data_IF_189684199385
#
_entry.id   IF_189684199385
#
_cell.length_a   1.000
_cell.length_b   1.000
_cell.length_c   1.000
_cell.angle_alpha   90.00
_cell.angle_beta   90.00
_cell.angle_gamma   90.00
#
_symmetry.space_group_name_H-M   'P 1'
#
loop_
_entity.id
_entity.type
_entity.pdbx_description
1 polymer ?
#
# COMPACT_ATOMS: atom_id res chain seq x y z
N UNK A 1 -33.75 -20.67 0.21
CA UNK A 1 -33.84 -19.91 0.90
C UNK A 1 -35.38 -18.89 0.07
N UNK A 2 -35.86 -18.39 0.68
CA UNK A 2 -37.62 -17.90 -0.23
C UNK A 2 -36.93 -16.53 -0.72
N UNK A 3 -37.76 -15.85 -1.58
CA UNK A 3 -37.33 -14.53 -1.87
C UNK A 3 -37.60 -13.69 -0.46
N UNK A 4 -38.49 -13.47 -0.28
CA UNK A 4 -38.71 -13.28 1.12
C UNK A 4 -38.04 -13.69 2.56
N UNK A 5 -36.92 -13.88 2.49
CA UNK A 5 -35.92 -15.08 3.36
C UNK A 5 -35.07 -13.82 2.82
N UNK A 6 -34.68 -14.12 1.75
CA UNK A 6 -33.24 -13.32 0.89
C UNK A 6 -33.52 -11.94 1.02
N UNK A 7 -34.89 -11.37 1.11
CA UNK A 7 -35.26 -9.79 1.22
C UNK A 7 -34.91 -9.42 2.94
N UNK A 8 -35.37 -10.60 3.69
CA UNK A 8 -35.13 -9.95 5.27
C UNK A 8 -33.23 -9.97 5.60
N UNK A 9 -32.98 -11.04 4.97
CA UNK A 9 -31.40 -11.35 5.37
C UNK A 9 -30.45 -9.68 4.61
N UNK A 10 -30.80 -9.64 3.01
CA UNK A 10 -30.45 -8.20 2.68
C UNK A 10 -30.79 -6.69 3.66
N UNK A 11 -31.82 -6.34 3.91
CA UNK A 11 -32.28 -5.62 4.93
C UNK A 11 -32.18 -5.35 6.30
N UNK A 12 -32.11 -6.52 6.97
CA UNK A 12 -32.49 -6.65 8.63
C UNK A 12 -31.12 -7.57 8.78
N UNK A 13 -30.92 -8.26 8.25
CA UNK A 13 -29.89 -9.23 8.78
C UNK A 13 -28.42 -9.36 8.42
N UNK A 14 -27.93 -8.47 7.26
CA UNK A 14 -26.74 -8.23 6.44
C UNK A 14 -26.07 -7.10 7.56
N UNK A 15 -24.89 -7.56 8.29
CA UNK A 15 -24.06 -6.88 8.69
C UNK A 15 -22.90 -5.90 7.98
N UNK A 16 -23.14 -4.96 7.80
CA UNK A 16 -22.19 -4.05 6.54
C UNK A 16 -20.55 -3.81 7.22
N UNK A 17 -19.81 -4.79 7.02
CA UNK A 17 -18.66 -4.71 7.68
C UNK A 17 -17.43 -4.42 6.35
N UNK A 18 -17.93 -5.04 5.28
CA UNK A 18 -17.50 -4.30 4.31
C UNK A 18 -17.75 -4.29 2.68
N UNK A 19 -17.76 -4.54 1.58
CA UNK A 19 -18.40 -4.02 0.62
C UNK A 19 -18.73 -5.72 -0.24
N UNK A 20 -18.08 -6.80 0.66
CA UNK A 20 -18.41 -8.38 -0.30
C UNK A 20 -19.17 -8.82 0.01
N UNK A 21 -20.23 -8.92 1.14
CA UNK A 21 -21.50 -9.77 0.73
C UNK A 21 -22.22 -9.15 -0.22
N UNK A 22 -22.72 -7.87 -0.77
CA UNK A 22 -23.98 -7.15 -1.28
C UNK A 22 -23.06 -7.53 -2.64
N UNK A 23 -21.83 -7.65 -3.09
CA UNK A 23 -21.19 -7.57 -4.61
C UNK A 23 -20.91 -9.06 -4.81
N UNK A 24 -20.61 -9.71 -3.90
CA UNK A 24 -20.95 -11.13 -4.15
C UNK A 24 -22.39 -11.84 -4.49
N UNK A 25 -24.00 -11.33 -3.68
CA UNK A 25 -24.84 -11.21 -4.24
C UNK A 25 -25.65 -11.02 -5.38
N UNK A 26 -24.71 -9.53 -5.80
CA UNK A 26 -24.66 -8.48 -6.93
C UNK A 26 -24.63 -9.64 -7.67
N UNK A 27 -22.96 -10.10 -7.39
CA UNK A 27 -22.22 -11.04 -8.97
C UNK A 27 -23.14 -12.40 -9.36
N UNK A 28 -23.65 -13.16 -8.40
CA UNK A 28 -24.70 -13.85 -8.45
C UNK A 28 -25.89 -13.53 -9.34
N UNK A 29 -26.17 -12.82 -8.96
CA UNK A 29 -27.82 -11.99 -9.21
C UNK A 29 -27.62 -11.79 -11.28
N UNK A 30 -26.62 -11.32 -11.35
CA UNK A 30 -25.83 -10.98 -12.60
C UNK A 30 -25.91 -12.04 -13.53
N UNK A 31 -25.04 -12.93 -13.11
CA UNK A 31 -24.82 -14.39 -13.69
C UNK A 31 -25.63 -15.54 -13.72
N UNK A 32 -27.06 -15.28 -13.08
CA UNK A 32 -28.17 -16.23 -13.20
C UNK A 32 -27.65 -17.27 -11.99
N UNK A 33 -27.80 -16.81 -10.97
CA UNK A 33 -27.34 -17.29 -9.37
C UNK A 33 -25.90 -18.37 -9.70
N UNK A 34 -25.30 -18.93 -10.37
CA UNK A 34 -23.95 -19.51 -10.38
C UNK A 34 -22.61 -18.70 -10.99
N UNK A 35 -21.77 -18.54 -10.13
CA UNK A 35 -20.45 -17.83 -10.49
C UNK A 35 -18.85 -18.41 -10.14
N UNK A 36 -18.40 -18.28 -10.59
CA UNK A 36 -16.62 -18.93 -9.89
C UNK A 36 -16.42 -17.90 -9.12
N UNK A 37 -15.34 -18.37 -7.79
CA UNK A 37 -14.99 -17.46 -7.24
C UNK A 37 -13.83 -16.54 -7.97
N UNK A 38 -13.15 -16.81 -9.03
CA UNK A 38 -12.54 -15.90 -9.13
C UNK A 38 -13.36 -14.56 -10.19
N UNK A 39 -14.75 -14.77 -10.38
CA UNK A 39 -15.61 -13.57 -10.77
C UNK A 39 -16.03 -12.99 -10.01
N UNK A 40 -16.09 -13.82 -8.61
CA UNK A 40 -16.76 -12.47 -7.90
C UNK A 40 -15.29 -12.04 -7.04
N UNK A 41 -14.89 -12.52 -7.15
CA UNK A 41 -13.21 -11.55 -6.63
C UNK A 41 -12.31 -10.67 -7.77
N UNK A 42 -13.13 -10.86 -8.88
CA UNK A 42 -12.77 -9.85 -10.29
C UNK A 42 -13.77 -8.68 -9.50
N UNK A 43 -15.05 -8.78 -9.14
CA UNK A 43 -16.13 -7.82 -9.06
C UNK A 43 -15.98 -7.28 -7.95
N UNK A 44 -15.45 -7.62 -7.06
CA UNK A 44 -14.71 -7.25 -5.67
C UNK A 44 -13.78 -6.66 -5.71
N UNK A 45 -12.87 -6.33 -6.43
CA UNK A 45 -11.68 -5.94 -6.81
C UNK A 45 -11.83 -4.50 -7.46
N UNK A 46 -13.11 -4.47 -8.29
CA UNK A 46 -13.61 -3.70 -8.91
C UNK A 46 -13.81 -2.48 -8.17
N UNK A 47 -14.56 -2.92 -6.74
CA UNK A 47 -15.52 -1.75 -6.01
C UNK A 47 -14.50 -1.86 -4.78
N UNK A 48 -13.57 -1.99 -5.04
CA UNK A 48 -12.37 -1.25 -4.05
C UNK A 48 -11.88 -0.29 -3.81
N UNK A 49 -12.23 1.15 -3.44
CA UNK A 49 -12.02 2.48 -3.43
C UNK A 49 -10.37 2.45 -3.83
N UNK A 50 -9.64 1.95 -3.13
CA UNK A 50 -8.24 2.21 -2.94
C UNK A 50 -7.31 1.60 -4.14
N UNK A 51 -8.28 0.58 -4.54
CA UNK A 51 -7.48 -0.33 -5.90
C UNK A 51 -8.02 1.14 -7.22
N UNK A 52 -9.47 1.44 -6.96
CA UNK A 52 -9.52 2.14 -7.90
C UNK A 52 -8.65 3.68 -8.16
N UNK A 53 -8.20 4.12 -7.09
CA UNK A 53 -7.76 5.25 -7.12
C UNK A 53 -6.14 5.26 -7.61
N UNK A 54 -5.61 4.07 -7.21
CA UNK A 54 -4.48 3.51 -7.68
C UNK A 54 -4.18 3.19 -9.46
N UNK A 55 -5.20 2.93 -9.89
CA UNK A 55 -5.47 2.56 -11.11
C UNK A 55 -6.11 3.90 -11.78
N UNK A 56 -6.34 4.90 -11.29
CA UNK A 56 -7.20 6.32 -11.98
C UNK A 56 -5.76 7.12 -11.93
N UNK A 57 -4.58 6.98 -10.71
CA UNK A 57 -3.19 7.29 -10.78
C UNK A 57 -2.63 7.08 -12.26
N UNK A 58 -2.41 5.41 -12.35
CA UNK A 58 -2.08 4.90 -13.25
C UNK A 58 -2.38 5.70 -14.47
N UNK A 59 -3.63 5.46 -14.90
CA UNK A 59 -4.66 5.99 -15.98
C UNK A 59 -4.67 7.16 -16.24
N UNK A 60 -4.38 8.43 -15.25
CA UNK A 60 -4.04 9.34 -16.04
C UNK A 60 -2.02 10.06 -15.89
N UNK A 61 -1.48 9.65 -15.63
CA UNK A 61 0.11 9.61 -15.27
C UNK A 61 0.56 9.17 -16.52
N UNK A 62 0.43 7.48 -17.09
CA UNK A 62 1.09 7.07 -17.48
C UNK A 62 0.37 6.49 -18.70
N UNK A 63 -0.62 5.93 -19.01
CA UNK A 63 -1.63 5.20 -20.01
C UNK A 63 -2.34 6.88 -21.13
N UNK A 64 -3.47 7.73 -19.82
CA UNK A 64 -3.70 8.64 -20.35
C UNK A 64 -2.93 9.72 -21.21
N UNK A 65 -1.45 9.62 -20.77
CA UNK A 65 -0.37 10.68 -21.16
C UNK A 65 -0.04 9.97 -22.87
N UNK A 66 0.21 8.57 -22.45
CA UNK A 66 1.00 8.26 -23.54
C UNK A 66 0.13 8.38 -24.48
N UNK A 67 -1.27 7.68 -24.54
CA UNK A 67 -2.16 7.71 -25.60
C UNK A 67 -3.35 9.00 -25.94
N UNK A 68 -2.83 10.08 -25.21
CA UNK A 68 -2.89 11.72 -25.76
C UNK A 68 -1.42 11.95 -26.52
N UNK A 69 -0.31 11.50 -26.50
CA UNK A 69 0.51 11.94 -27.24
C UNK A 69 0.52 11.65 -28.48
N UNK A 70 -0.17 10.13 -28.56
CA UNK A 70 -0.07 9.60 -29.64
C UNK A 70 -1.50 10.17 -30.11
N UNK A 71 -2.19 11.04 -30.14
CA UNK A 71 -3.27 11.43 -30.90
C UNK A 71 -4.49 10.81 -30.87
N UNK A 72 -4.60 9.72 -30.10
CA UNK A 72 -5.60 8.08 -30.08
C UNK A 72 -6.77 8.87 -29.44
N UNK A 73 -6.22 9.73 -27.52
CA UNK A 73 -7.50 9.89 -27.18
C UNK A 73 -6.99 11.59 -26.34
N UNK A 74 -8.58 12.20 -26.45
CA UNK A 74 -8.61 13.66 -25.67
C UNK A 74 -9.24 13.34 -24.03
N UNK A 75 -8.57 14.16 -23.20
CA UNK A 75 -8.99 14.20 -22.16
C UNK A 75 -9.33 15.51 -22.05
N UNK A 76 -10.82 15.45 -21.08
CA UNK A 76 -11.20 16.24 -20.45
C UNK A 76 -11.64 16.33 -18.68
N UNK A 77 -10.84 17.19 -18.13
CA UNK A 77 -11.14 16.64 -16.62
C UNK A 77 -10.38 15.26 -16.60
N UNK A 78 -11.34 14.33 -15.57
CA UNK A 78 -11.19 13.49 -15.25
C UNK A 78 -12.00 12.35 -16.49
N UNK A 79 -12.18 12.86 -17.69
CA UNK A 79 -13.04 12.10 -19.14
C UNK A 79 -12.17 11.66 -19.66
N UNK A 80 -11.88 10.56 -20.45
CA UNK A 80 -11.30 10.32 -21.75
C UNK A 80 -11.94 9.71 -23.04
N UNK A 81 -11.75 10.30 -24.07
CA UNK A 81 -12.64 10.53 -25.09
C UNK A 81 -11.80 9.91 -26.41
N UNK A 82 -12.13 8.99 -27.89
CA UNK A 82 -11.32 8.26 -28.65
C UNK A 82 -11.32 9.17 -29.55
N UNK A 83 -10.49 9.70 -30.25
CA UNK A 83 -9.89 10.52 -31.32
C UNK A 83 -9.95 9.90 -32.55
N UNK A 84 -11.46 10.03 -33.35
CA UNK A 84 -11.65 9.37 -34.13
C UNK A 84 -12.35 10.61 -35.47
N UNK A 85 -11.53 10.91 -36.27
CA UNK A 85 -12.31 11.67 -37.08
C UNK A 85 -13.89 11.54 -37.61
N UNK A 86 -14.51 10.11 -37.62
CA UNK A 86 -15.48 9.51 -37.66
C UNK A 86 -15.78 9.10 -36.72
N UNK A 87 -17.46 8.68 -36.72
CA UNK A 87 -17.73 7.93 -35.53
C UNK A 87 -17.73 6.55 -35.72
N UNK A 88 -17.00 5.54 -35.12
CA UNK A 88 -16.82 4.37 -35.87
C UNK A 88 -17.69 3.39 -36.13
N UNK A 89 -18.39 2.92 -36.80
CA UNK A 89 -19.36 1.60 -37.05
C UNK A 89 -18.99 0.14 -35.97
N UNK A 90 -20.33 -0.20 -35.50
CA UNK A 90 -20.33 -1.50 -34.84
C UNK A 90 -19.50 -2.66 -35.60
N UNK A 91 -19.20 -2.73 -36.59
CA UNK A 91 -18.18 -3.52 -37.09
C UNK A 91 -16.25 -3.02 -36.96
N UNK A 92 -16.35 -1.84 -37.43
CA UNK A 92 -15.30 -0.96 -36.80
C UNK A 92 -14.87 -1.14 -35.53
N UNK A 93 -15.60 -0.92 -34.30
CA UNK A 93 -15.72 -1.19 -33.46
C UNK A 93 -15.18 -2.44 -33.06
N UNK A 94 -15.92 -3.70 -33.58
CA UNK A 94 -15.56 -5.32 -33.39
C UNK A 94 -14.17 -5.50 -33.71
N UNK A 95 -13.62 -4.77 -34.55
CA UNK A 95 -12.51 -5.46 -35.20
C UNK A 95 -11.19 -4.91 -34.43
N UNK A 96 -11.58 -3.98 -33.89
CA UNK A 96 -10.18 -3.15 -33.03
C UNK A 96 -10.87 -3.80 -31.66
N UNK A 97 -11.71 -4.21 -31.15
CA UNK A 97 -12.21 -5.15 -30.13
C UNK A 97 -10.93 -6.26 -30.78
N UNK A 98 -10.74 -7.23 -31.35
CA UNK A 98 -10.70 -8.30 -31.79
C UNK A 98 -8.90 -7.83 -31.75
N UNK A 99 -8.63 -6.93 -32.29
CA UNK A 99 -7.33 -6.24 -32.69
C UNK A 99 -6.46 -6.37 -31.13
N UNK A 100 -7.40 -5.59 -30.21
CA UNK A 100 -6.83 -4.92 -28.79
C UNK A 100 -6.53 -6.28 -28.28
N UNK A 101 -7.39 -7.28 -27.90
CA UNK A 101 -7.89 -8.42 -27.04
C UNK A 101 -6.44 -9.86 -27.90
N UNK A 102 -6.12 -9.57 -29.38
CA UNK A 102 -5.03 -10.61 -29.35
C UNK A 102 -3.96 -9.78 -29.05
N UNK A 103 -3.82 -8.17 -29.21
CA UNK A 103 -1.98 -7.76 -28.45
C UNK A 103 -2.61 -8.32 -27.43
N UNK A 104 -3.54 -8.12 -26.57
CA UNK A 104 -3.04 -8.54 -24.80
C UNK A 104 -2.83 -9.87 -24.40
N UNK A 105 -3.45 -11.42 -25.64
CA UNK A 105 -3.11 -12.61 -25.47
C UNK A 105 -1.51 -12.31 -26.41
N UNK A 106 -1.04 -12.02 -26.77
CA UNK A 106 0.26 -11.99 -27.64
C UNK A 106 1.21 -11.74 -26.44
N UNK A 107 0.84 -10.35 -25.79
CA UNK A 107 1.99 -9.91 -24.35
C UNK A 107 1.68 -10.41 -23.28
N UNK A 108 0.60 -11.79 -23.30
CA UNK A 108 0.38 -12.28 -21.85
C UNK A 108 1.37 -13.44 -22.51
N UNK A 109 1.30 -14.55 -23.13
CA UNK A 109 1.62 -15.33 -23.97
C UNK A 109 3.44 -15.48 -23.57
N UNK A 110 3.64 -14.37 -24.57
CA UNK A 110 5.09 -13.45 -24.88
C UNK A 110 5.80 -13.76 -23.47
N UNK A 111 5.48 -13.12 -22.25
CA UNK A 111 6.13 -12.75 -20.84
C UNK A 111 5.49 -14.03 -20.20
N UNK A 112 4.52 -14.82 -19.89
CA UNK A 112 3.93 -15.88 -19.02
C UNK A 112 3.60 -15.37 -17.53
N UNK A 113 3.68 -16.32 -17.09
CA UNK A 113 3.41 -15.79 -15.28
C UNK A 113 4.53 -14.89 -14.97
N UNK A 114 5.42 -14.24 -15.45
CA UNK A 114 6.06 -12.62 -15.32
C UNK A 114 5.53 -11.95 -15.03
N UNK A 115 4.60 -11.36 -15.80
CA UNK A 115 3.74 -10.18 -15.76
C UNK A 115 3.21 -9.83 -14.49
N UNK A 116 2.79 -11.17 -13.81
CA UNK A 116 2.35 -11.00 -12.47
C UNK A 116 2.98 -11.73 -11.34
N UNK A 117 4.31 -11.66 -11.78
CA UNK A 117 5.22 -11.39 -10.61
C UNK A 117 5.08 -10.36 -9.66
N UNK A 118 5.44 -9.29 -10.56
CA UNK A 118 5.84 -7.54 -9.53
C UNK A 118 3.97 -7.76 -9.03
N UNK A 119 3.20 -8.09 -9.01
CA UNK A 119 1.58 -8.09 -8.32
C UNK A 119 1.71 -9.47 -7.12
N UNK A 120 2.31 -10.33 -7.78
CA UNK A 120 2.25 -11.56 -6.51
C UNK A 120 3.09 -11.26 -5.67
N UNK A 121 4.08 -10.13 -6.01
CA UNK A 121 4.92 -9.97 -4.52
C UNK A 121 4.42 -8.16 -3.96
N UNK A 122 3.43 -8.19 -4.74
CA UNK A 122 2.25 -6.64 -4.29
C UNK A 122 1.34 -6.85 -3.47
N UNK A 123 1.25 -8.27 -3.43
CA UNK A 123 -0.08 -8.91 -3.20
C UNK A 123 -0.18 -9.44 -2.07
N UNK A 124 1.02 -10.10 -1.38
CA UNK A 124 1.42 -10.07 0.41
C UNK A 124 0.84 -9.27 0.95
N UNK A 125 -0.56 -8.54 1.24
CA UNK A 125 -1.08 -7.47 1.87
C UNK A 125 -0.49 -8.33 3.40
N UNK A 126 0.68 -7.23 3.72
CA UNK A 126 0.75 -7.79 5.35
C UNK A 126 -0.49 -7.66 6.12
N UNK A 127 -0.64 -8.62 7.05
CA UNK A 127 -1.80 -9.05 7.64
C UNK A 127 -1.82 -7.84 9.00
N UNK A 128 -3.32 -7.21 8.96
CA UNK A 128 -3.44 -5.98 9.65
C UNK A 128 -2.44 -6.31 11.31
N UNK A 129 -3.04 -7.01 11.56
CA UNK A 129 -2.02 -8.13 12.75
C UNK A 129 -0.76 -7.81 12.71
N UNK A 130 0.26 -8.32 11.88
CA UNK A 130 0.83 -8.07 11.74
C UNK A 130 1.62 -6.73 11.66
N UNK A 131 0.96 -5.75 10.76
CA UNK A 131 1.18 -4.28 10.73
C UNK A 131 1.28 -3.76 12.10
N UNK A 132 0.39 -4.35 13.04
CA UNK A 132 -0.01 -3.20 13.94
C UNK A 132 1.04 -3.83 15.07
N UNK A 133 1.56 -5.05 15.14
CA UNK A 133 2.91 -5.37 16.11
C UNK A 133 3.70 -4.67 15.46
N UNK A 134 4.49 -4.26 14.11
CA UNK A 134 5.87 -3.71 13.95
C UNK A 134 5.58 -2.45 14.19
N UNK A 135 4.28 -1.81 14.35
CA UNK A 135 4.05 0.19 14.56
C UNK A 135 4.03 -0.09 15.95
N UNK A 136 3.66 -1.30 17.06
CA UNK A 136 3.56 -1.01 18.17
C UNK A 136 5.12 -1.45 18.16
N UNK A 137 5.86 -2.16 17.66
CA UNK A 137 7.23 -2.29 18.49
C UNK A 137 8.20 -1.21 18.40
N UNK A 138 7.59 -0.30 17.50
CA UNK A 138 8.20 0.93 16.64
C UNK A 138 7.91 1.75 17.76
N UNK A 139 6.84 1.77 18.75
CA UNK A 139 6.34 2.73 20.02
C UNK A 139 5.58 4.27 19.01
N UNK A 140 5.41 3.31 17.89
CA UNK A 140 4.62 4.37 16.86
C UNK A 140 5.53 5.38 16.34
N UNK A 141 6.35 5.45 16.27
CA UNK A 141 7.80 6.57 15.83
C UNK A 141 8.49 5.56 14.49
N UNK A 142 9.08 6.33 13.73
CA UNK A 142 10.11 6.06 12.35
C UNK A 142 11.13 5.72 12.84
N UNK A 143 11.69 4.10 12.32
CA UNK A 143 12.74 3.78 13.30
C UNK A 143 13.80 3.96 13.05
N UNK A 144 13.89 4.72 11.17
CA UNK A 144 14.87 5.48 10.68
C UNK A 144 15.43 7.06 11.50
N UNK A 145 14.07 8.12 11.29
CA UNK A 145 13.96 9.27 11.61
C UNK A 145 13.37 9.93 12.91
N UNK A 146 12.52 8.76 14.08
CA UNK A 146 12.45 9.07 15.07
C UNK A 146 10.62 9.80 15.26
N UNK A 147 10.45 10.51 13.94
CA UNK A 147 9.01 11.02 14.07
C UNK A 147 7.79 10.37 14.38
N UNK A 148 7.18 10.69 15.33
CA UNK A 148 6.05 9.73 16.02
C UNK A 148 4.99 10.21 14.31
N UNK A 149 3.81 8.90 14.37
CA UNK A 149 2.88 8.88 13.78
C UNK A 149 1.73 9.81 13.70
N UNK A 150 1.79 10.40 14.72
CA UNK A 150 1.26 11.94 15.11
C UNK A 150 1.33 12.75 13.87
N UNK A 151 2.71 13.18 13.71
CA UNK A 151 3.53 13.95 13.14
C UNK A 151 3.28 13.86 11.87
N UNK A 152 3.50 12.42 11.07
CA UNK A 152 4.04 11.76 9.82
C UNK A 152 3.57 10.29 10.01
N UNK A 153 2.43 9.78 9.34
CA UNK A 153 2.20 8.55 8.84
C UNK A 153 3.05 7.59 8.56
N UNK A 154 3.10 6.95 9.25
CA UNK A 154 4.07 5.87 9.15
C UNK A 154 3.53 4.63 8.67
N UNK A 155 4.35 4.02 7.81
CA UNK A 155 4.02 2.80 6.81
C UNK A 155 4.99 1.43 7.60
N UNK A 156 4.59 0.37 6.84
CA UNK A 156 5.61 -0.75 7.04
C UNK A 156 6.08 -1.35 5.90
N UNK A 157 7.16 -1.05 5.81
CA UNK A 157 7.89 -1.38 4.96
C UNK A 157 9.17 -2.75 5.02
N UNK A 158 9.91 -2.98 3.94
CA UNK A 158 10.62 -4.61 4.03
C UNK A 158 12.05 -3.97 3.95
N UNK A 159 13.19 -4.74 5.21
CA UNK A 159 14.20 -4.05 5.33
C UNK A 159 14.90 -4.54 3.93
N UNK A 160 14.85 -6.02 3.81
CA UNK A 160 15.08 -6.24 2.16
C UNK A 160 14.36 -6.11 1.46
N UNK A 161 13.94 -5.26 0.56
CA UNK A 161 12.56 -4.98 -0.42
C UNK A 161 12.50 -6.56 -1.13
N UNK A 162 11.22 -6.83 -1.48
CA UNK A 162 10.61 -7.79 -1.74
C UNK A 162 11.05 -8.24 -3.46
N UNK A 163 11.30 -6.90 -4.21
CA UNK A 163 12.44 -7.31 -5.32
C UNK A 163 13.37 -7.91 -5.53
N UNK A 164 14.42 -7.92 -4.38
CA UNK A 164 15.71 -8.56 -3.87
C UNK A 164 15.62 -9.72 -2.82
N UNK A 165 14.28 -10.40 -2.81
CA UNK A 165 14.13 -11.70 -2.74
C UNK A 165 13.21 -11.23 -0.59
N UNK A 166 13.43 -10.58 -0.40
CA UNK A 166 12.46 -9.96 0.97
C UNK A 166 11.67 -10.90 1.30
N UNK A 167 11.56 -11.77 2.89
CA UNK A 167 10.10 -11.96 3.33
C UNK A 167 9.38 -11.24 3.59
N UNK A 168 7.95 -11.64 4.20
CA UNK A 168 6.64 -11.25 5.18
C UNK A 168 7.07 -11.16 6.47
N UNK A 169 7.77 -11.49 6.76
CA UNK A 169 8.39 -12.70 8.07
C UNK A 169 8.45 -11.04 9.01
N UNK A 170 7.99 -10.51 10.09
CA UNK A 170 8.41 -9.41 11.31
C UNK A 170 9.90 -9.25 11.48
N UNK A 171 10.78 -10.67 11.24
CA UNK A 171 12.35 -9.71 11.09
C UNK A 171 12.30 -9.33 10.23
N UNK A 172 11.94 -9.33 8.55
CA UNK A 172 12.18 -8.21 7.77
C UNK A 172 11.48 -7.00 7.68
N UNK A 173 10.47 -6.41 8.46
CA UNK A 173 9.79 -5.73 8.28
C UNK A 173 10.12 -4.37 9.89
N UNK A 174 10.13 -3.19 9.01
CA UNK A 174 10.32 -2.09 9.97
C UNK A 174 9.13 -0.95 9.72
N UNK A 175 8.64 -0.21 10.44
CA UNK A 175 8.42 0.83 10.46
C UNK A 175 8.90 2.27 10.02
N UNK A 176 8.49 2.78 8.48
CA UNK A 176 8.97 4.20 8.20
C UNK A 176 7.59 5.48 7.97
N UNK A 177 8.41 6.62 8.05
CA UNK A 177 7.64 7.22 7.63
C UNK A 177 7.35 7.12 6.18
N UNK A 178 6.42 7.98 5.62
CA UNK A 178 6.43 7.98 4.21
C UNK A 178 7.29 8.88 3.64
N UNK A 179 8.04 9.44 3.89
CA UNK A 179 9.12 10.43 3.49
C UNK A 179 10.57 9.41 3.30
N UNK A 180 10.82 9.06 4.70
CA UNK A 180 11.79 8.11 4.96
C UNK A 180 12.04 6.79 3.93
N UNK A 181 10.48 6.29 4.17
CA UNK A 181 10.17 4.79 3.16
C UNK A 181 10.80 5.47 1.57
N UNK A 182 10.22 6.43 1.16
CA UNK A 182 10.56 7.04 -0.59
C UNK A 182 11.75 7.83 -0.26
N UNK A 183 12.51 7.64 -0.06
CA UNK A 183 14.02 7.97 0.23
C UNK A 183 14.97 6.37 -0.22
N UNK A 184 14.79 5.53 1.37
CA UNK A 184 15.47 4.20 1.06
C UNK A 184 14.75 3.62 -0.24
N UNK A 185 13.88 3.64 -0.74
CA UNK A 185 13.51 2.73 -1.79
C UNK A 185 13.44 1.03 -1.80
N UNK A 186 13.74 0.74 -2.80
CA UNK A 186 14.44 -0.53 -3.23
C UNK A 186 15.92 -0.50 -3.48
N UNK A 187 16.37 0.55 -3.00
CA UNK A 187 18.28 0.50 -2.99
C UNK A 187 18.95 0.11 -1.73
N UNK A 188 18.13 -0.27 -1.17
CA UNK A 188 18.56 0.27 0.30
C UNK A 188 18.04 -1.09 1.37
N UNK A 189 19.13 -1.95 2.10
CA UNK A 189 18.63 -3.10 3.08
C UNK A 189 18.90 -3.05 4.54
N UNK A 190 19.11 -1.46 4.87
CA UNK A 190 19.50 -1.35 6.05
C UNK A 190 18.15 -1.80 7.11
N UNK A 191 18.86 -1.81 8.17
CA UNK A 191 17.81 -2.64 9.18
C UNK A 191 17.86 -0.88 10.36
N UNK A 192 17.05 0.10 9.95
CA UNK A 192 16.94 0.83 10.72
C UNK A 192 16.16 0.09 12.46
N UNK A 193 15.91 -0.53 12.60
CA UNK A 193 15.62 -0.80 14.07
C UNK A 193 16.55 -1.11 15.15
N UNK A 194 17.98 -1.47 14.89
CA UNK A 194 19.29 -1.10 15.35
C UNK A 194 19.37 -0.01 15.92
N UNK A 195 19.10 0.80 15.31
CA UNK A 195 19.55 2.31 15.50
C UNK A 195 18.95 2.97 17.15
N UNK A 196 17.74 1.79 17.65
CA UNK A 196 17.50 2.30 19.20
C UNK A 196 18.38 1.49 19.92
N UNK A 197 19.04 0.58 19.52
CA UNK A 197 19.89 -0.41 20.34
C UNK A 197 21.33 1.30 20.66
N UNK A 198 21.84 1.59 19.06
CA UNK A 198 22.62 2.08 19.46
C UNK A 198 22.55 3.50 20.33
N UNK A 199 21.33 4.06 20.59
CA UNK A 199 21.13 5.04 21.76
C UNK A 199 21.45 4.46 23.20
N UNK A 200 21.63 2.99 23.52
CA UNK A 200 21.31 2.18 24.48
C UNK A 200 23.01 2.27 25.22
N UNK A 201 23.96 2.58 23.98
CA UNK A 201 25.36 2.40 24.21
C UNK A 201 25.93 3.43 25.15
N UNK A 202 26.78 3.26 25.86
CA UNK A 202 26.85 3.98 27.20
C UNK A 202 28.42 3.72 27.21
N UNK A 203 29.81 4.54 27.27
CA UNK A 203 30.99 4.37 27.49
C UNK A 203 31.27 4.57 28.95
N UNK A 204 31.93 3.75 29.43
CA UNK A 204 32.45 3.78 30.92
C UNK A 204 33.24 4.84 31.29
N UNK A 205 34.33 5.80 30.21
CA UNK A 205 34.89 6.56 30.66
C UNK A 205 34.25 8.23 29.85
N UNK A 206 33.22 8.13 29.55
CA UNK A 206 32.85 9.18 29.00
C UNK A 206 31.39 10.05 29.98
N UNK A 207 31.93 11.05 30.52
CA UNK A 207 31.59 11.95 31.50
C UNK A 207 30.29 12.41 31.83
N UNK A 208 29.56 12.36 30.09
CA UNK A 208 28.06 12.53 29.97
C UNK A 208 27.13 11.04 30.45
N UNK A 209 28.04 9.89 29.92
CA UNK A 209 27.20 8.58 30.30
C UNK A 209 27.27 8.12 31.39
N UNK A 210 28.33 8.46 32.20
CA UNK A 210 28.69 7.96 34.04
C UNK A 210 27.53 9.06 34.70
N UNK A 211 27.84 10.48 34.78
CA UNK A 211 26.78 11.27 35.27
C UNK A 211 25.41 11.38 35.33
N UNK A 212 24.95 10.33 34.50
CA UNK A 212 23.19 9.79 35.05
C UNK A 212 22.82 9.07 35.63
N UNK A 213 23.97 8.42 36.39
CA UNK A 213 23.77 7.42 37.87
C UNK A 213 23.51 7.35 38.87
N UNK A 214 23.99 9.20 39.01
CA UNK A 214 24.76 9.68 40.25
C UNK A 214 23.19 10.58 40.80
N UNK A 215 22.08 10.59 40.33
CA UNK A 215 20.92 11.21 41.07
C UNK A 215 20.99 12.49 41.12
N UNK A 216 21.78 13.24 40.78
CA UNK A 216 21.63 14.62 40.51
C UNK A 216 21.27 15.18 38.69
N UNK A 217 19.94 15.09 38.67
CA UNK A 217 19.23 15.42 37.32
C UNK A 217 18.74 16.52 37.45
N UNK A 218 19.13 17.64 38.12
CA UNK A 218 17.62 18.73 39.12
C UNK A 218 16.77 19.26 37.29
N UNK A 219 16.95 18.83 36.23
CA UNK A 219 15.92 19.31 35.40
C UNK A 219 15.99 18.03 33.59
N UNK A 220 14.82 17.40 33.79
CA UNK A 220 14.81 16.80 32.75
C UNK A 220 13.23 16.17 32.05
N UNK A 221 13.36 16.67 30.61
CA UNK A 221 12.26 16.20 29.94
C UNK A 221 12.44 14.63 29.13
N UNK A 222 11.41 14.07 28.48
CA UNK A 222 11.84 13.22 27.43
C UNK A 222 12.92 13.02 26.23
N UNK A 223 13.29 14.62 25.63
CA UNK A 223 14.43 14.34 25.43
C UNK A 223 16.16 15.01 25.68
N UNK A 224 15.74 15.74 26.70
CA UNK A 224 16.86 16.10 27.49
C UNK A 224 16.95 16.33 28.82
N UNK A 225 18.20 16.51 29.58
CA UNK A 225 18.09 16.35 31.07
C UNK A 225 19.16 17.62 30.84
N UNK A 226 19.08 18.20 31.91
CA UNK A 226 20.46 19.50 32.72
C UNK A 226 21.22 19.28 33.78
N UNK A 227 22.37 19.26 33.42
CA UNK A 227 23.04 19.14 34.74
C UNK A 227 23.63 20.52 35.27
N UNK A 228 24.18 20.78 36.26
CA UNK A 228 24.40 22.28 37.27
C UNK A 228 25.78 22.50 36.17
N UNK A 229 26.22 23.09 36.28
CA UNK A 229 27.66 23.86 36.06
C UNK A 229 28.75 23.70 37.20
N UNK A 230 29.57 23.09 37.38
CA UNK A 230 30.67 22.87 38.49
C UNK A 230 31.21 23.62 38.96
N UNK A 231 30.80 25.05 37.63
CA UNK A 231 31.40 26.74 38.16
C UNK A 231 30.80 26.91 39.08
N UNK A 232 30.94 28.02 40.14
CA UNK A 232 29.72 29.14 40.41
C UNK A 232 30.52 30.44 39.49
N UNK A 233 29.13 30.83 39.09
CA UNK A 233 29.02 31.93 38.70
C UNK A 233 28.52 33.39 39.37
#
# INVERSE_FOLDING_TARGET
>A
MTYDQLVDFVERRMRMSHIYQPVMLLTLLQHGDQCSERDIAKAISVHDPTQIEYYEAITRNMVGRVLTRHGVVKRDGKRFSLLSAQALTKDQRAELRRLLEAKLDQYVAKRGERIWQHRKLALGDISGTVKYEVLRRASLCCELCGVSNRDRALEVDHIVPRNHGGSDDEGNLQALCYSCNAMKRDRDATDFRALRESYAHREKACLFCTRQKDGQIPLENELCFGIKDGYPV
#
